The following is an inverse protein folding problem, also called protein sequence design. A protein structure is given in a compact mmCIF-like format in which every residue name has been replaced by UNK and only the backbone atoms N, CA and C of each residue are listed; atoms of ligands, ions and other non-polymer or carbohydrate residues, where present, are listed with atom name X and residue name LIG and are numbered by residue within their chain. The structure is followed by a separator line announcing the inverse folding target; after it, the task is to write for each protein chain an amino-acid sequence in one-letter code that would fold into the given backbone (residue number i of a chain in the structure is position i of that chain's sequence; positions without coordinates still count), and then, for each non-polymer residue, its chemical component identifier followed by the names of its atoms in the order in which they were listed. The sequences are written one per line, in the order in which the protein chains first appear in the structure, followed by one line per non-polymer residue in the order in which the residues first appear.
data_IF_817348664982
#
_entry.id   IF_817348664982
#
_cell.length_a   1.000
_cell.length_b   1.000
_cell.length_c   1.000
_cell.angle_alpha   90.00
_cell.angle_beta   90.00
_cell.angle_gamma   90.00
#
_symmetry.space_group_name_H-M   'P 1'
#
loop_
_entity.id
_entity.type
_entity.pdbx_description
1 polymer ?
#
# COMPACT_ATOMS: atom_id res chain seq x y z
N UNK A 1 -19.41 -8.60 10.29
CA UNK A 1 -18.53 -9.18 10.05
C UNK A 1 -17.70 -9.30 11.70
N UNK A 2 -17.97 -10.77 11.97
CA UNK A 2 -16.06 -11.03 12.81
C UNK A 2 -14.90 -10.60 12.55
N UNK A 3 -14.51 -10.10 12.50
CA UNK A 3 -13.14 -10.01 12.09
C UNK A 3 -12.28 -10.91 13.07
N UNK A 4 -11.73 -11.93 12.08
CA UNK A 4 -10.68 -12.40 12.87
C UNK A 4 -10.02 -11.59 13.83
N UNK A 5 -9.31 -12.37 15.24
CA UNK A 5 -8.61 -11.20 16.01
C UNK A 5 -7.28 -11.24 15.69
N UNK A 6 -6.36 -12.17 15.02
CA UNK A 6 -5.77 -12.13 14.05
C UNK A 6 -5.29 -11.27 12.88
N UNK A 7 -6.35 -10.76 12.20
CA UNK A 7 -6.48 -9.76 11.76
C UNK A 7 -6.48 -8.30 12.17
N UNK A 8 -7.32 -8.44 13.71
CA UNK A 8 -6.94 -6.85 14.25
C UNK A 8 -5.91 -6.84 14.76
N UNK A 9 -4.39 -7.70 15.38
CA UNK A 9 -3.11 -7.56 15.49
C UNK A 9 -2.74 -6.98 14.29
N UNK A 10 -2.83 -7.36 12.94
CA UNK A 10 -2.06 -6.71 11.98
C UNK A 10 -2.53 -5.50 11.45
N UNK A 11 -3.68 -5.74 11.82
CA UNK A 11 -4.36 -3.92 11.40
C UNK A 11 -3.92 -3.17 12.34
N UNK A 12 -3.38 -3.34 13.14
CA UNK A 12 -3.68 -2.44 14.40
C UNK A 12 -2.66 -0.70 14.26
N UNK A 13 -1.72 -1.12 13.23
CA UNK A 13 -0.82 -0.25 12.86
C UNK A 13 -1.24 0.22 11.80
N UNK A 14 -1.97 -0.53 11.34
CA UNK A 14 -2.61 0.16 9.63
C UNK A 14 -4.16 1.02 10.33
N UNK A 15 -4.26 0.97 11.49
CA UNK A 15 -5.91 2.13 11.83
C UNK A 15 -5.58 3.23 12.74
N UNK A 16 -4.31 3.00 12.77
CA UNK A 16 -3.54 4.51 13.61
C UNK A 16 -4.07 5.87 12.52
N UNK A 17 -4.50 6.89 12.63
CA UNK A 17 -4.77 7.61 12.12
C UNK A 17 -3.30 8.84 12.24
N UNK A 18 -2.87 9.20 11.03
CA UNK A 18 -1.69 10.07 11.05
C UNK A 18 -1.67 11.47 10.19
N UNK A 19 -1.49 12.74 10.55
CA UNK A 19 -1.76 13.93 9.68
C UNK A 19 0.11 13.71 8.79
N UNK A 20 -0.07 14.04 7.48
CA UNK A 20 1.49 14.29 7.04
C UNK A 20 2.25 13.80 6.12
N UNK A 21 3.27 14.01 5.52
CA UNK A 21 4.04 13.01 4.31
C UNK A 21 4.76 12.57 4.88
N UNK A 22 5.13 11.22 4.60
CA UNK A 22 5.90 10.33 5.38
C UNK A 22 6.75 9.73 4.07
N UNK A 23 8.28 9.26 4.31
CA UNK A 23 9.40 8.51 3.47
C UNK A 23 8.24 7.00 3.28
N UNK A 24 9.00 6.43 2.15
CA UNK A 24 8.49 5.34 1.92
C UNK A 24 9.42 4.37 0.88
N UNK A 25 9.64 3.67 1.04
CA UNK A 25 10.38 2.35 -0.19
C UNK A 25 9.68 1.50 -0.40
N UNK A 26 10.14 1.24 -1.92
CA UNK A 26 9.83 -0.61 -2.69
C UNK A 26 10.65 -1.47 -2.95
N UNK A 27 11.04 -2.52 -2.03
CA UNK A 27 11.88 -3.05 -2.72
C UNK A 27 11.52 -4.43 -3.36
N UNK A 28 12.46 -4.83 -4.27
CA UNK A 28 12.08 -5.99 -4.83
C UNK A 28 12.71 -7.24 -4.28
N UNK A 29 12.46 -8.68 -3.92
CA UNK A 29 12.97 -8.91 -3.24
C UNK A 29 12.74 -10.87 -3.33
N UNK A 30 14.19 -11.10 -3.50
CA UNK A 30 14.22 -12.64 -4.01
C UNK A 30 14.28 -13.47 -2.51
N UNK A 31 13.44 -13.41 -1.98
CA UNK A 31 13.55 -14.17 -0.78
C UNK A 31 12.83 -16.06 -1.33
N UNK A 32 11.84 -16.80 -0.69
CA UNK A 32 11.31 -17.97 -1.69
C UNK A 32 10.43 -17.52 -2.88
N UNK A 33 9.97 -16.67 -2.87
CA UNK A 33 9.59 -16.21 -4.10
C UNK A 33 10.22 -15.27 -4.26
N UNK A 34 9.93 -14.23 -5.52
CA UNK A 34 10.09 -13.17 -5.65
C UNK A 34 9.04 -12.37 -5.26
N UNK A 35 9.20 -11.23 -4.73
CA UNK A 35 7.85 -10.36 -4.06
C UNK A 35 8.43 -8.93 -3.77
N UNK A 36 7.30 -8.19 -3.65
CA UNK A 36 7.59 -6.48 -3.20
C UNK A 36 7.22 -5.90 -1.78
N UNK A 37 8.39 -5.60 -1.35
CA UNK A 37 8.46 -5.10 0.25
C UNK A 37 8.02 -3.67 -0.13
N UNK A 38 6.84 -3.35 -0.19
CA UNK A 38 6.63 -2.13 0.61
C UNK A 38 6.65 -1.87 1.61
N UNK A 39 7.33 -0.44 2.32
CA UNK A 39 7.74 -0.02 3.17
C UNK A 39 7.34 1.08 3.33
N UNK A 40 6.54 1.71 4.56
CA UNK A 40 6.21 2.96 5.22
C UNK A 40 6.39 3.48 6.46
N UNK A 41 6.54 4.82 6.38
CA UNK A 41 6.75 5.77 7.72
C UNK A 41 5.62 5.67 8.33
N UNK A 42 4.92 6.12 9.23
CA UNK A 42 3.30 6.29 10.02
C UNK A 42 3.85 7.38 11.21
N UNK A 43 3.47 7.73 11.39
CA UNK A 43 2.82 8.81 12.50
C UNK A 43 4.47 9.21 13.02
N UNK A 44 5.52 9.31 12.58
CA UNK A 44 7.10 9.46 12.69
C UNK A 44 7.69 8.32 13.48
N UNK A 45 6.87 7.02 13.61
CA UNK A 45 7.14 5.85 13.89
C UNK A 45 8.13 4.68 13.17
N UNK A 46 8.26 3.60 13.80
CA UNK A 46 9.13 2.80 12.64
C UNK A 46 8.40 2.45 11.50
N UNK A 47 8.55 1.32 10.81
CA UNK A 47 7.76 0.97 9.49
C UNK A 47 6.40 0.17 9.14
N UNK A 48 5.34 0.50 9.40
CA UNK A 48 4.15 -0.65 8.83
C UNK A 48 4.83 -0.77 7.06
N UNK A 49 4.12 -2.21 6.61
CA UNK A 49 5.14 -2.94 5.30
C UNK A 49 3.48 -3.62 4.54
N UNK A 50 3.85 -4.05 3.62
CA UNK A 50 2.91 -5.03 2.45
C UNK A 50 3.54 -5.73 2.08
N UNK A 51 3.59 -6.61 2.14
CA UNK A 51 4.22 -7.58 0.75
C UNK A 51 3.43 -7.85 -0.04
N UNK A 52 3.64 -7.55 -0.84
CA UNK A 52 2.76 -7.54 -2.82
C UNK A 52 3.15 -8.29 -3.91
N UNK A 53 2.68 -9.42 -3.80
CA UNK A 53 2.56 -10.10 -4.68
C UNK A 53 2.86 -10.35 -6.18
N UNK A 54 4.04 -9.46 -6.88
CA UNK A 54 4.12 -8.87 -7.92
C UNK A 54 4.92 -9.96 -9.12
N UNK A 55 5.44 -11.18 -8.63
CA UNK A 55 5.75 -12.06 -9.75
C UNK A 55 4.91 -12.74 -10.77
N UNK A 56 5.28 -12.65 -11.59
CA UNK A 56 4.86 -13.75 -12.54
C UNK A 56 5.31 -14.62 -12.39
N UNK A 57 3.97 -15.72 -12.63
CA UNK A 57 4.61 -17.40 -12.57
C UNK A 57 5.44 -17.56 -14.02
N UNK A 58 6.48 -18.33 -13.96
CA UNK A 58 7.41 -19.36 -15.01
C UNK A 58 8.04 -17.80 -15.55
N UNK A 59 7.84 -16.97 -15.66
CA UNK A 59 8.84 -15.76 -16.37
C UNK A 59 10.42 -15.89 -15.70
N UNK A 60 11.01 -16.75 -14.65
CA UNK A 60 12.41 -16.72 -14.47
C UNK A 60 12.50 -18.08 -14.84
N UNK A 61 13.23 -18.60 -15.67
CA UNK A 61 13.82 -20.17 -15.79
C UNK A 61 14.99 -20.65 -14.45
N UNK A 62 15.72 -20.15 -14.33
CA UNK A 62 16.50 -20.29 -13.29
C UNK A 62 16.38 -19.23 -12.21
N UNK A 63 16.67 -19.56 -11.32
CA UNK A 63 16.73 -18.93 -9.90
C UNK A 63 18.43 -18.25 -9.99
N UNK A 64 18.41 -17.06 -9.83
CA UNK A 64 19.64 -16.78 -9.02
C UNK A 64 20.01 -17.32 -7.57
N UNK A 65 20.95 -17.98 -7.55
CA UNK A 65 21.91 -18.25 -5.86
C UNK A 65 23.36 -17.86 -5.80
N UNK A 66 23.97 -17.86 -4.82
CA UNK A 66 24.97 -17.81 -4.51
C UNK A 66 25.18 -15.98 -3.99
N UNK A 67 27.02 -15.68 -3.97
CA UNK A 67 26.85 -14.21 -3.74
C UNK A 67 26.82 -14.34 -5.47
N UNK A 68 27.08 -14.98 -6.25
CA UNK A 68 27.28 -13.96 -7.97
C UNK A 68 25.58 -14.04 -7.91
N UNK A 69 24.84 -14.88 -8.22
CA UNK A 69 23.62 -14.66 -8.36
C UNK A 69 23.12 -13.04 -7.72
N UNK A 70 23.84 -12.46 -7.60
CA UNK A 70 23.24 -10.76 -7.74
C UNK A 70 23.38 -10.46 -9.12
N UNK A 71 23.88 -10.55 -9.71
CA UNK A 71 23.71 -9.67 -11.28
C UNK A 71 22.87 -10.24 -12.14
N UNK A 72 22.73 -11.72 -12.29
CA UNK A 72 21.36 -12.22 -12.20
C UNK A 72 20.24 -12.01 -11.79
N UNK A 73 20.22 -11.64 -10.53
CA UNK A 73 19.03 -11.05 -10.15
C UNK A 73 18.57 -9.50 -10.35
N UNK A 74 19.97 -9.24 -10.64
CA UNK A 74 19.54 -7.44 -11.47
C UNK A 74 19.47 -7.35 -12.83
N UNK A 75 20.04 -8.47 -13.51
CA UNK A 75 19.39 -8.59 -14.56
C UNK A 75 17.54 -8.64 -14.44
N UNK A 76 16.97 -9.42 -14.06
CA UNK A 76 15.68 -9.75 -13.72
C UNK A 76 14.95 -8.55 -13.53
N UNK A 77 15.66 -7.57 -12.17
CA UNK A 77 15.27 -6.42 -11.84
C UNK A 77 15.06 -4.89 -12.81
N UNK A 78 15.77 -5.14 -14.07
CA UNK A 78 16.06 -4.06 -14.89
C UNK A 78 15.07 -4.41 -15.52
N UNK A 79 14.70 -5.33 -15.75
CA UNK A 79 12.72 -5.18 -16.93
C UNK A 79 11.66 -5.66 -16.29
N UNK A 80 11.36 -4.89 -15.47
CA UNK A 80 9.80 -5.33 -14.64
C UNK A 80 8.86 -5.58 -15.83
N UNK A 81 8.80 -5.23 -17.11
CA UNK A 81 7.20 -5.63 -17.30
C UNK A 81 7.83 -7.18 -18.17
N UNK A 82 8.76 -7.83 -18.13
CA UNK A 82 9.06 -9.11 -18.38
C UNK A 82 8.83 -10.01 -17.04
N UNK A 83 9.18 -9.75 -16.15
CA UNK A 83 8.95 -10.78 -15.07
C UNK A 83 8.07 -10.08 -13.79
N UNK A 84 7.65 -8.96 -13.67
CA UNK A 84 6.83 -8.69 -12.83
C UNK A 84 5.13 -8.28 -13.15
N UNK A 85 4.41 -8.32 -12.61
CA UNK A 85 2.97 -7.54 -11.92
C UNK A 85 3.09 -6.31 -12.53
N UNK A 86 3.63 -5.40 -11.62
CA UNK A 86 4.24 -3.71 -11.49
C UNK A 86 5.22 -3.73 -12.63
N UNK A 87 4.87 -2.48 -12.85
CA UNK A 87 6.06 -2.05 -13.77
C UNK A 87 6.72 -1.01 -12.66
N UNK A 88 7.58 -1.13 -12.10
CA UNK A 88 7.98 0.34 -11.39
C UNK A 88 8.20 1.00 -11.96
N UNK A 89 8.82 1.00 -13.02
CA UNK A 89 9.28 2.17 -13.89
C UNK A 89 8.52 3.67 -14.22
N UNK A 90 7.37 2.69 -14.20
CA UNK A 90 6.19 3.79 -15.26
C UNK A 90 4.75 3.71 -13.80
N UNK A 91 4.46 2.72 -13.03
CA UNK A 91 3.31 2.23 -12.25
C UNK A 91 2.02 1.77 -12.47
N UNK A 92 2.78 1.16 -13.62
CA UNK A 92 1.88 0.35 -14.30
C UNK A 92 1.24 -0.71 -13.95
N UNK A 93 0.19 -1.31 -13.44
CA UNK A 93 -0.09 -2.67 -13.21
C UNK A 93 -0.14 -3.80 -14.25
N UNK A 94 0.32 -4.77 -14.60
CA UNK A 94 0.00 -5.44 -15.50
C UNK A 94 -0.85 -6.26 -15.82
N UNK A 95 -1.61 -6.42 -16.75
CA UNK A 95 -2.61 -7.81 -17.06
C UNK A 95 -3.84 -7.94 -15.58
N UNK A 96 -3.91 -6.94 -15.42
CA UNK A 96 -5.04 -6.93 -14.12
C UNK A 96 -5.24 -5.81 -12.98
N UNK A 97 -6.64 -5.59 -12.88
CA UNK A 97 -6.59 -4.38 -11.39
C UNK A 97 -6.00 -4.03 -10.67
N UNK A 98 -5.42 -5.24 -9.54
CA UNK A 98 -5.02 -5.23 -8.99
C UNK A 98 -4.12 -5.95 -7.91
N UNK A 99 -3.27 -6.30 -7.59
CA UNK A 99 -2.11 -6.81 -6.38
C UNK A 99 -2.30 -8.27 -5.17
N UNK A 100 -2.75 -9.01 -5.57
CA UNK A 100 -2.54 -9.34 -4.01
C UNK A 100 -1.02 -9.10 -2.80
N UNK A 101 -2.15 -8.75 -1.87
CA UNK A 101 -0.67 -7.93 -0.99
C UNK A 101 -1.29 -9.12 0.51
N UNK A 102 -0.20 -8.92 1.10
CA UNK A 102 -0.34 -9.00 2.85
C UNK A 102 0.42 -7.95 3.75
N UNK A 103 -0.01 -8.31 4.50
CA UNK A 103 0.08 -6.97 6.05
C UNK A 103 1.38 -7.47 6.32
N UNK A 104 2.49 -6.47 6.87
CA UNK A 104 3.69 -7.05 8.01
C UNK A 104 3.42 -6.44 9.08
N UNK A 105 3.91 -6.93 9.93
CA UNK A 105 4.16 -6.51 11.06
C UNK A 105 5.55 -4.92 11.15
N UNK A 106 5.22 -3.96 11.83
CA UNK A 106 5.98 -3.19 12.23
C UNK A 106 7.69 -3.16 12.05
N UNK A 107 8.44 -2.55 10.86
CA UNK A 107 9.85 -3.41 10.69
C UNK A 107 10.06 -1.83 11.09
N UNK A 108 12.03 -2.11 11.22
CA UNK A 108 12.52 -0.91 11.49
C UNK A 108 13.07 0.37 10.69
N UNK A 109 12.74 1.03 10.87
CA UNK A 109 13.41 2.28 10.03
C UNK A 109 14.71 2.65 9.29
N UNK A 110 15.15 1.79 9.86
CA UNK A 110 16.89 1.40 8.95
C UNK A 110 16.14 1.06 7.56
N UNK A 111 15.19 -0.08 7.47
CA UNK A 111 15.18 -0.74 5.57
C UNK A 111 15.04 0.56 4.96
N UNK A 112 14.31 1.60 5.42
CA UNK A 112 14.23 2.23 4.37
C UNK A 112 15.88 3.18 3.55
N UNK A 113 16.65 2.64 4.17
CA UNK A 113 17.52 3.14 3.87
C UNK A 113 18.93 2.28 3.07
N UNK A 114 18.23 0.54 3.09
CA UNK A 114 18.53 0.00 2.38
C UNK A 114 18.48 0.02 1.09
N UNK A 115 19.20 -0.25 0.20
CA UNK A 115 19.48 -0.13 -1.65
C UNK A 115 19.83 -1.55 -2.21
N UNK A 116 20.66 -2.10 -1.65
CA UNK A 116 21.08 -3.19 -1.67
C UNK A 116 21.52 -4.31 -0.51
N UNK A 117 20.57 -5.51 -0.92
CA UNK A 117 20.70 -6.60 0.59
C UNK A 117 21.08 -7.72 -0.42
N UNK A 118 22.03 -8.71 -0.01
CA UNK A 118 22.41 -9.92 -0.30
C UNK A 118 22.94 -10.63 0.97
N UNK A 119 21.69 -11.98 1.45
CA UNK A 119 21.80 -12.52 2.39
C UNK A 119 22.30 -14.88 2.35
N UNK A 120 23.06 -14.78 2.75
CA UNK A 120 23.23 -16.31 2.79
C UNK A 120 22.29 -17.22 3.33
N UNK A 121 22.24 -18.54 2.93
CA UNK A 121 21.05 -19.37 3.28
C UNK A 121 20.94 -19.16 5.10
N UNK A 122 19.57 -19.14 5.61
CA UNK A 122 19.49 -18.75 7.01
C UNK A 122 19.63 -17.50 8.21
N UNK A 123 19.90 -16.76 6.65
CA UNK A 123 20.25 -15.47 7.66
C UNK A 123 18.84 -14.72 7.08
N UNK A 124 19.06 -13.10 7.82
CA UNK A 124 17.32 -12.57 7.39
C UNK A 124 17.42 -12.27 6.17
N UNK A 125 16.41 -12.28 5.44
CA UNK A 125 15.83 -11.95 4.11
C UNK A 125 15.64 -13.34 3.51
N UNK A 126 16.41 -14.48 3.93
CA UNK A 126 16.33 -15.74 3.40
C UNK A 126 16.51 -16.77 4.58
N UNK A 127 16.25 -16.59 5.81
CA UNK A 127 15.86 -17.01 6.82
C UNK A 127 15.60 -18.84 6.89
N UNK A 128 14.35 -18.64 6.10
CA UNK A 128 13.56 -20.14 5.65
C UNK A 128 14.26 -20.68 4.84
N UNK A 129 14.58 -20.43 3.99
CA UNK A 129 15.63 -20.90 2.58
C UNK A 129 16.99 -21.98 3.62
N UNK A 130 16.96 -23.09 2.82
CA UNK A 130 17.89 -23.72 3.44
C UNK A 130 19.12 -23.86 2.68
N UNK A 131 19.01 -24.14 1.43
CA UNK A 131 20.54 -23.97 0.29
C UNK A 131 20.32 -22.97 -0.75
N UNK A 132 19.25 -21.83 -0.26
CA UNK A 132 19.24 -20.36 -1.54
C UNK A 132 19.36 -19.05 -0.47
N UNK A 133 20.41 -18.20 -1.75
CA UNK A 133 20.33 -17.27 -1.13
C UNK A 133 19.49 -16.42 -1.38
N UNK A 134 19.25 -15.03 -0.48
CA UNK A 134 17.77 -13.84 -0.90
C UNK A 134 18.62 -12.91 -1.22
N UNK A 135 18.17 -12.04 -2.15
CA UNK A 135 18.49 -10.76 -2.79
C UNK A 135 17.15 -9.59 -2.84
N UNK A 136 17.61 -8.27 -2.51
CA UNK A 136 16.80 -7.35 -2.00
C UNK A 136 17.66 -5.97 -3.29
N UNK A 137 16.94 -5.57 -4.05
CA UNK A 137 17.43 -4.32 -4.43
C UNK A 137 15.95 -3.20 -4.47
N UNK A 138 16.40 -2.08 -4.16
CA UNK A 138 15.61 -0.80 -3.61
C UNK A 138 15.28 -0.50 -4.75
N UNK A 139 13.84 -0.25 -5.47
CA UNK A 139 13.21 0.19 -6.93
C UNK A 139 12.48 1.51 -6.42
N UNK A 140 11.89 1.77 -5.86
CA UNK A 140 11.20 3.11 -5.47
C UNK A 140 11.03 3.76 -4.47
N UNK A 141 10.99 4.55 -4.37
CA UNK A 141 11.22 5.87 -2.87
C UNK A 141 10.76 7.28 -2.97
N UNK A 142 9.69 7.57 -2.20
CA UNK A 142 8.97 8.73 -2.23
C UNK A 142 8.34 8.98 -1.39
N UNK A 143 7.23 9.76 -1.23
CA UNK A 143 6.19 10.27 -0.33
C UNK A 143 4.81 9.62 -0.04
N UNK A 144 4.58 8.91 1.33
CA UNK A 144 3.10 8.60 0.93
C UNK A 144 2.54 9.45 2.59
N UNK A 145 1.05 9.69 2.10
CA UNK A 145 0.11 10.15 2.74
C UNK A 145 -0.61 9.25 3.45
N UNK A 146 -1.23 9.04 5.01
CA UNK A 146 -1.73 8.09 5.17
C UNK A 146 -3.23 8.79 5.70
N UNK A 147 -4.55 8.22 4.36
CA UNK A 147 -5.63 8.92 4.63
C UNK A 147 -6.48 8.12 5.38
N UNK A 148 -7.97 7.81 4.70
CA UNK A 148 -8.69 6.48 5.62
C UNK A 148 -8.10 5.33 6.33
N UNK A 149 -8.63 5.40 7.38
CA UNK A 149 -7.93 3.84 8.42
C UNK A 149 -9.42 3.62 9.18
N UNK A 150 -9.55 2.54 8.29
CA UNK A 150 -10.40 1.61 8.52
C UNK A 150 -10.19 0.04 8.16
N UNK A 151 -11.26 -0.82 9.31
CA UNK A 151 -10.66 -2.54 9.04
C UNK A 151 -10.84 -2.85 7.74
N UNK A 152 -12.07 -2.29 6.98
CA UNK A 152 -12.20 -2.78 5.83
C UNK A 152 -11.73 -1.73 4.86
N UNK A 153 -10.82 -1.28 4.98
CA UNK A 153 -10.02 -0.01 4.08
C UNK A 153 -8.61 0.46 4.69
N UNK A 154 -7.73 0.41 3.87
CA UNK A 154 -6.49 1.38 4.11
C UNK A 154 -6.05 2.28 2.75
N UNK A 155 -5.89 3.80 3.16
CA UNK A 155 -5.97 4.08 1.94
C UNK A 155 -4.73 5.30 2.17
N UNK A 156 -3.64 5.36 1.24
CA UNK A 156 -3.00 5.45 1.16
C UNK A 156 -2.52 6.69 -0.18
N UNK A 157 -2.08 7.78 -0.41
CA UNK A 157 -1.83 8.95 -1.28
C UNK A 157 -0.19 9.08 -1.53
N UNK A 158 0.13 8.74 -2.73
CA UNK A 158 1.61 8.63 -2.88
C UNK A 158 2.00 9.82 -3.11
N UNK A 159 3.02 10.29 -3.86
CA UNK A 159 4.22 11.22 -3.89
C UNK A 159 5.39 11.15 -4.44
N UNK A 160 6.34 11.75 -5.53
CA UNK A 160 7.52 11.72 -5.49
C UNK A 160 7.98 10.14 -5.78
N UNK A 161 6.89 9.16 -5.79
CA UNK A 161 7.58 7.89 -6.22
C UNK A 161 7.39 7.58 -7.99
N UNK A 162 8.37 6.69 -8.50
CA UNK A 162 7.90 6.41 -9.86
C UNK A 162 6.90 5.41 -9.69
N UNK A 163 7.05 4.41 -8.97
CA UNK A 163 6.07 3.08 -8.86
C UNK A 163 5.01 3.40 -8.53
N UNK A 164 5.01 3.92 -7.32
CA UNK A 164 3.60 5.18 -6.61
C UNK A 164 3.43 6.01 -6.81
N UNK A 165 2.35 6.62 -7.25
CA UNK A 165 1.77 7.78 -7.51
C UNK A 165 0.17 8.10 -7.57
N UNK A 166 -0.06 8.94 -6.80
CA UNK A 166 -1.87 8.71 -6.51
C UNK A 166 -2.16 8.05 -5.43
N UNK A 167 -3.84 7.59 -5.55
CA UNK A 167 -4.09 6.99 -4.61
C UNK A 167 -4.38 5.44 -4.77
N UNK A 168 -3.96 4.79 -3.99
CA UNK A 168 -4.20 3.43 -3.58
C UNK A 168 -4.65 2.99 -2.55
N UNK A 169 -5.41 1.78 -2.40
CA UNK A 169 -5.70 1.33 -1.46
C UNK A 169 -5.73 -0.13 -1.08
N UNK A 170 -5.30 -0.52 0.04
CA UNK A 170 -5.34 -1.96 0.73
C UNK A 170 -6.41 -2.30 1.07
N UNK A 171 -7.13 -3.25 1.14
CA UNK A 171 -8.55 -4.04 1.18
C UNK A 171 -8.63 -5.29 1.42
N UNK A 172 -8.87 -5.95 2.79
CA UNK A 172 -9.29 -7.21 2.32
C UNK A 172 -9.80 -7.92 1.90
N UNK A 173 -9.92 -8.76 1.27
CA UNK A 173 -10.45 -9.93 0.26
C UNK A 173 -10.55 -11.13 0.57
N UNK A 174 -12.03 -11.77 0.18
CA UNK A 174 -12.60 -13.33 0.20
C UNK A 174 -13.33 -13.42 1.73
N UNK A 175 -14.11 -14.50 1.85
CA UNK A 175 -14.61 -15.03 2.99
C UNK A 175 -14.01 -16.41 3.33
N UNK A 176 -13.44 -16.67 4.56
CA UNK A 176 -12.60 -17.55 4.90
C UNK A 176 -11.04 -18.22 4.76
N UNK A 177 -10.48 -16.94 4.25
CA UNK A 177 -9.07 -17.33 4.54
C UNK A 177 -8.53 -16.68 5.50
N UNK A 178 -7.30 -17.51 5.53
CA UNK A 178 -6.50 -18.02 6.17
C UNK A 178 -5.04 -16.28 6.45
N UNK A 179 -5.60 -15.64 7.11
CA UNK A 179 -4.04 -14.42 7.07
C UNK A 179 -2.75 -14.82 6.97
N UNK A 180 -2.34 -15.63 6.49
CA UNK A 180 -0.57 -15.56 6.40
C UNK A 180 0.27 -13.86 6.53
N UNK A 181 0.76 -14.31 8.01
CA UNK A 181 1.76 -12.95 8.01
C UNK A 181 3.31 -13.33 6.87
N UNK A 182 3.97 -12.63 6.32
CA UNK A 182 4.93 -12.83 5.98
C UNK A 182 6.43 -12.97 6.85
N UNK A 183 6.02 -12.60 8.18
CA UNK A 183 6.27 -11.96 9.62
C UNK A 183 6.61 -13.18 10.23
N UNK A 184 5.25 -13.71 10.83
CA UNK A 184 4.80 -15.08 11.81
C UNK A 184 4.70 -16.23 11.16
N UNK A 185 3.69 -16.24 10.37
CA UNK A 185 3.45 -17.91 10.42
C UNK A 185 3.36 -18.09 8.82
N UNK A 186 5.02 -18.24 7.54
CA UNK A 186 5.20 -18.67 6.39
C UNK A 186 4.64 -19.98 6.82
N UNK A 187 3.75 -20.47 5.93
CA UNK A 187 3.78 -22.46 5.56
C UNK A 187 5.41 -22.69 5.59
N UNK A 188 5.89 -23.74 5.76
CA UNK A 188 6.90 -24.35 5.77
C UNK A 188 7.10 -25.48 4.26
N UNK A 189 7.17 -24.35 3.09
CA UNK A 189 7.46 -24.89 2.20
C UNK A 189 8.28 -25.73 2.17
N UNK A 190 8.44 -27.29 2.49
CA UNK A 190 9.32 -28.01 2.11
C UNK A 190 9.27 -29.22 0.65
N UNK A 191 10.30 -28.26 -0.27
CA UNK A 191 10.33 -29.11 -1.18
C UNK A 191 9.66 -27.73 -2.49
N UNK A 192 10.33 -27.10 -3.00
CA UNK A 192 10.86 -25.82 -4.03
C UNK A 192 11.05 -26.96 -5.39
N UNK A 193 10.20 -26.96 -5.72
CA UNK A 193 9.98 -27.25 -7.24
C UNK A 193 8.53 -25.47 -7.05
N UNK A 194 9.51 -24.89 -8.50
CA UNK A 194 8.91 -23.91 -8.50
C UNK A 194 6.85 -23.75 -8.93
N UNK A 195 6.45 -25.31 -9.09
CA UNK A 195 5.67 -25.81 -10.05
C UNK A 195 4.58 -26.15 -9.07
N UNK A 196 4.35 -25.55 -7.56
CA UNK A 196 2.95 -26.10 -6.98
C UNK A 196 2.57 -24.94 -6.00
N UNK A 197 2.91 -23.88 -6.71
CA UNK A 197 1.52 -22.52 -6.49
C UNK A 197 0.28 -23.32 -7.47
N UNK A 198 0.26 -23.96 -7.55
CA UNK A 198 -1.32 -24.25 -7.95
C UNK A 198 -2.00 -23.28 -7.68
N UNK A 199 -2.65 -23.02 -9.11
CA UNK A 199 -3.67 -21.66 -8.81
C UNK A 199 -4.64 -22.24 -7.89
N UNK A 200 -5.22 -21.28 -7.29
CA UNK A 200 -6.34 -21.13 -6.40
C UNK A 200 -5.62 -21.05 -4.86
N UNK A 201 -4.32 -21.42 -4.36
CA UNK A 201 -4.22 -21.17 -2.52
C UNK A 201 -3.61 -19.56 -2.86
N UNK A 202 -4.49 -18.52 -2.40
CA UNK A 202 -4.26 -17.11 -2.64
C UNK A 202 -3.43 -16.61 -1.12
N UNK A 203 -2.40 -17.03 -1.04
CA UNK A 203 -1.60 -16.61 -0.36
C UNK A 203 -1.53 -14.75 0.81
N UNK A 204 -2.58 -14.03 0.43
CA UNK A 204 -2.93 -12.74 0.91
C UNK A 204 -4.36 -12.61 0.62
N UNK A 205 -4.19 -12.31 2.07
CA UNK A 205 -5.57 -12.13 2.68
C UNK A 205 -5.98 -10.38 2.11
N UNK A 206 -5.40 -9.93 1.43
CA UNK A 206 -5.54 -8.32 0.54
C UNK A 206 -5.66 -7.84 -1.00
N UNK A 207 -6.05 -6.95 -1.19
CA UNK A 207 -6.19 -6.57 -2.44
C UNK A 207 -5.18 -5.13 -2.22
N UNK A 208 -4.23 -4.97 -2.88
CA UNK A 208 -3.52 -3.36 -3.48
C UNK A 208 -4.05 -3.22 -4.48
N UNK A 209 -4.84 -2.08 -4.74
CA UNK A 209 -5.57 -1.84 -5.90
C UNK A 209 -4.88 0.24 -5.63
N UNK A 210 -4.34 0.53 -7.26
CA UNK A 210 -4.53 1.69 -7.72
C UNK A 210 -5.63 1.93 -7.94
N UNK A 211 -6.17 3.13 -7.10
CA UNK A 211 -7.69 3.87 -7.76
C UNK A 211 -7.52 4.41 -9.13
N UNK A 212 -8.35 4.26 -9.78
CA UNK A 212 -8.81 5.25 -10.87
C UNK A 212 -9.06 6.31 -10.21
N UNK A 213 -10.25 6.53 -9.59
CA UNK A 213 -10.92 8.08 -9.12
C UNK A 213 -9.89 7.99 -7.86
N UNK A 214 -9.31 9.63 -8.01
CA UNK A 214 -8.27 9.77 -7.25
C UNK A 214 -8.99 10.80 -5.69
N UNK A 215 -10.19 10.63 -5.68
CA UNK A 215 -11.81 11.43 -4.60
C UNK A 215 -11.25 10.68 -3.50
N UNK A 216 -10.51 11.24 -2.25
CA UNK A 216 -10.18 10.82 -0.79
C UNK A 216 -12.10 9.96 -0.69
N UNK A 217 -11.95 8.88 -0.20
CA UNK A 217 -12.93 8.00 0.13
C UNK A 217 -13.89 8.88 1.44
N UNK A 218 -12.98 10.03 2.38
CA UNK A 218 -13.82 10.47 3.55
C UNK A 218 -14.96 11.64 2.11
N UNK A 219 -14.29 12.15 1.26
CA UNK A 219 -15.26 13.19 0.97
C UNK A 219 -16.34 11.94 -0.74
N UNK A 220 -15.78 10.69 -0.26
CA UNK A 220 -16.90 9.78 -1.28
C UNK A 220 -18.41 9.70 -0.91
N UNK A 221 -19.07 9.56 -2.12
CA UNK A 221 -20.26 8.97 -2.01
C UNK A 221 -21.19 8.28 -0.91
N UNK A 222 -20.18 6.83 -0.99
CA UNK A 222 -20.22 5.39 0.24
C UNK A 222 -19.83 6.28 1.50
N UNK A 223 -18.91 7.53 1.90
CA UNK A 223 -18.76 7.58 2.97
C UNK A 223 -19.54 8.77 3.63
N UNK A 224 -20.11 9.48 2.75
CA UNK A 224 -21.91 10.15 3.18
C UNK A 224 -22.56 9.21 3.34
N UNK A 225 -23.16 8.59 2.71
CA UNK A 225 -24.38 7.19 2.64
C UNK A 225 -23.77 6.13 4.02
N UNK A 226 -22.63 5.91 4.61
CA UNK A 226 -22.28 5.51 5.78
C UNK A 226 -22.11 6.18 6.98
N UNK A 227 -22.20 7.73 6.84
CA UNK A 227 -21.85 8.93 7.76
C UNK A 227 -20.48 8.59 8.33
N UNK A 228 -19.96 7.66 7.72
CA UNK A 228 -18.19 7.99 7.97
C UNK A 228 -17.37 9.21 8.11
N UNK A 229 -16.90 8.89 8.84
CA UNK A 229 -16.09 10.57 9.30
C UNK A 229 -14.66 10.16 9.93
N UNK A 230 -13.67 10.98 10.07
CA UNK A 230 -12.84 10.87 10.58
C UNK A 230 -12.86 11.38 12.04
N UNK A 231 -11.81 11.24 13.01
CA UNK A 231 -11.66 11.77 14.33
C UNK A 231 -11.10 12.53 14.56
N UNK A 232 -11.49 13.41 15.45
CA UNK A 232 -10.98 15.02 15.44
C UNK A 232 -9.48 14.91 15.54
N UNK A 233 -9.04 16.43 14.79
CA UNK A 233 -7.35 16.50 14.09
C UNK A 233 -7.64 15.71 12.97
N UNK A 234 -8.03 15.21 12.28
CA UNK A 234 -7.66 14.12 11.01
C UNK A 234 -8.87 14.28 9.88
N UNK A 235 -7.92 14.80 8.64
CA UNK A 235 -8.97 15.34 7.67
C UNK A 235 -8.99 13.86 7.02
N UNK A 236 -8.27 12.95 6.96
CA UNK A 236 -8.02 12.04 6.23
C UNK A 236 -8.67 12.68 4.39
N UNK A 237 -7.71 13.79 4.43
CA UNK A 237 -7.19 14.70 3.08
C UNK A 237 -6.20 14.45 2.74
N UNK A 238 -5.73 14.31 1.53
CA UNK A 238 -3.83 14.55 1.31
C UNK A 238 -3.61 16.07 1.49
N UNK A 239 -2.25 16.20 2.19
CA UNK A 239 -1.63 17.50 2.45
C UNK A 239 -2.20 18.86 1.39
N UNK A 240 -2.12 17.97 -0.33
CA UNK A 240 -2.47 19.10 -0.98
C UNK A 240 -3.67 20.17 -1.24
N UNK A 241 -4.69 18.80 -1.22
CA UNK A 241 -6.19 19.14 -1.17
C UNK A 241 -6.16 20.08 0.09
N UNK A 242 -6.25 18.97 1.45
CA UNK A 242 -6.45 19.65 2.78
C UNK A 242 -6.12 21.39 2.92
N UNK A 243 -4.85 21.89 2.29
CA UNK A 243 -4.26 23.07 2.36
C UNK A 243 -5.56 24.00 1.25
N UNK A 244 -6.67 23.50 0.29
CA UNK A 244 -6.82 23.92 -0.68
C UNK A 244 -8.81 24.22 -0.07
N UNK A 245 -9.25 23.80 1.40
CA UNK A 245 -10.25 23.62 1.58
C UNK A 245 -10.70 24.69 2.86
N UNK A 246 -11.20 25.74 2.69
CA UNK A 246 -11.99 26.58 3.02
C UNK A 246 -12.17 26.24 4.58
N UNK A 247 -11.56 27.84 5.33
CA UNK A 247 -11.82 27.33 6.99
C UNK A 247 -13.12 27.08 7.38
N UNK A 248 -13.86 27.52 6.74
CA UNK A 248 -15.40 26.98 6.87
C UNK A 248 -15.67 25.53 6.72
N UNK A 249 -14.95 24.82 5.90
CA UNK A 249 -15.56 23.72 5.43
C UNK A 249 -14.48 22.63 6.44
N UNK A 250 -13.83 23.32 7.02
CA UNK A 250 -12.68 22.13 7.92
C UNK A 250 -13.60 21.56 8.82
N UNK A 251 -14.12 20.64 8.54
CA UNK A 251 -14.43 19.23 9.68
C UNK A 251 -13.64 18.99 10.59
N UNK A 252 -12.48 18.55 9.83
CA UNK A 252 -11.38 17.99 11.17
C UNK A 252 -11.24 18.98 12.05
N UNK A 253 -11.73 20.04 12.33
CA UNK A 253 -11.01 20.97 13.45
C UNK A 253 -12.07 21.54 14.57
N UNK A 254 -13.55 20.61 14.21
CA UNK A 254 -14.55 20.44 14.84
C UNK A 254 -14.47 19.30 15.84
N UNK A 255 -15.08 19.62 17.27
CA UNK A 255 -14.75 17.96 18.18
C UNK A 255 -16.20 17.99 18.13
N UNK A 256 -17.46 17.85 18.12
CA UNK A 256 -18.75 17.15 17.98
C UNK A 256 -18.57 16.20 16.64
N UNK A 257 -18.71 14.93 16.67
CA UNK A 257 -19.02 13.85 15.23
C UNK A 257 -20.22 14.80 14.34
N UNK A 258 -20.91 14.51 15.46
CA UNK A 258 -22.27 15.21 14.17
C UNK A 258 -21.99 16.54 13.78
N UNK A 259 -21.50 17.53 13.87
CA UNK A 259 -20.87 18.51 13.49
C UNK A 259 -20.08 17.99 12.08
N UNK A 260 -18.55 17.27 12.49
CA UNK A 260 -18.34 17.18 11.28
C UNK A 260 -18.73 16.63 10.33
N UNK A 261 -19.68 15.58 10.53
CA UNK A 261 -20.37 14.78 9.19
C UNK A 261 -20.88 15.83 8.79
N UNK A 262 -21.90 16.74 9.27
CA UNK A 262 -22.19 17.85 8.53
C UNK A 262 -21.85 18.95 7.96
N UNK A 263 -20.64 19.45 8.00
CA UNK A 263 -19.72 19.97 7.55
C UNK A 263 -18.95 19.26 6.33
N UNK A 264 -18.75 18.40 6.51
CA UNK A 264 -18.05 17.29 5.21
C UNK A 264 -19.11 17.12 4.60
N UNK A 265 -20.64 16.68 4.56
CA UNK A 265 -21.38 17.12 3.66
C UNK A 265 -21.33 18.09 3.28
N UNK A 266 -21.00 19.30 3.65
CA UNK A 266 -21.68 20.69 3.70
C UNK A 266 -20.74 21.19 2.33
N UNK A 267 -19.34 20.43 2.34
CA UNK A 267 -18.36 20.75 1.87
C UNK A 267 -18.41 19.78 0.27
N UNK A 268 -19.25 18.76 0.53
CA UNK A 268 -18.86 17.56 -0.53
C UNK A 268 -20.14 18.15 -1.49
N UNK A 269 -21.11 19.05 -1.20
CA UNK A 269 -22.78 19.56 -1.96
C UNK A 269 -21.99 20.56 -2.78
N UNK A 270 -21.04 21.45 -1.50
CA UNK A 270 -20.18 23.05 -1.96
C UNK A 270 -19.66 22.69 -3.87
N UNK A 271 -18.66 21.50 -3.72
CA UNK A 271 -17.80 20.93 -4.61
C UNK A 271 -18.67 20.07 -5.51
N UNK A 272 -20.01 19.37 -5.38
CA UNK A 272 -20.90 19.36 -6.14
C UNK A 272 -21.44 20.39 -7.03
N UNK A 273 -22.22 21.57 -6.20
CA UNK A 273 -22.56 22.53 -6.99
C UNK A 273 -22.09 23.54 -8.53
N UNK A 274 -20.43 23.18 -7.68
CA UNK A 274 -19.48 23.91 -8.70
C UNK A 274 -18.85 23.11 -9.33
N UNK A 275 -19.91 21.96 -10.12
CA UNK A 275 -19.01 20.93 -10.62
C UNK A 275 -17.46 20.42 -10.34
N UNK A 276 -16.73 20.44 -8.85
CA UNK A 276 -15.69 20.24 -9.13
C UNK A 276 -15.27 19.16 -8.89
N UNK A 277 -16.36 18.01 -8.48
CA UNK A 277 -16.28 16.86 -8.04
C UNK A 277 -14.88 15.89 -9.55
N UNK A 278 -15.29 15.90 -10.95
CA UNK A 278 -14.62 15.61 -11.32
C UNK A 278 -12.88 16.04 -11.52
N UNK A 279 -12.27 16.95 -10.54
CA UNK A 279 -11.44 17.51 -10.45
C UNK A 279 -10.60 16.85 -9.28
N UNK A 280 -11.67 16.13 -8.45
CA UNK A 280 -10.87 15.12 -7.43
C UNK A 280 -11.26 13.93 -7.75
N UNK A 281 -11.75 13.26 -9.35
CA UNK A 281 -11.46 12.11 -9.58
C UNK A 281 -10.40 11.74 -10.44
N UNK A 282 -10.13 13.12 -10.96
CA UNK A 282 -8.89 13.60 -11.91
C UNK A 282 -7.07 13.53 -10.95
N UNK A 283 -7.31 13.40 -9.58
CA UNK A 283 -6.46 14.35 -8.69
C UNK A 283 -6.08 15.65 -9.04
N UNK A 284 -7.03 16.40 -10.06
CA UNK A 284 -6.43 17.51 -10.26
C UNK A 284 -7.06 18.55 -9.34
N UNK A 285 -6.22 19.18 -8.28
CA UNK A 285 -6.85 19.53 -7.13
C UNK A 285 -7.11 20.96 -7.01
N UNK A 286 -5.85 21.52 -7.50
CA UNK A 286 -5.55 22.73 -8.21
C UNK A 286 -6.84 23.30 -8.67
N UNK A 287 -7.86 23.17 -8.79
CA UNK A 287 -8.85 23.68 -9.18
C UNK A 287 -10.14 23.85 -8.38
N UNK A 288 -9.85 23.35 -7.02
CA UNK A 288 -10.87 23.31 -5.88
C UNK A 288 -10.06 24.56 -5.22
N UNK A 289 -9.33 25.30 -5.28
CA UNK A 289 -9.22 26.82 -5.20
C UNK A 289 -10.42 27.42 -5.66
N UNK A 290 -11.34 27.45 -6.61
CA UNK A 290 -12.22 28.22 -6.96
C UNK A 290 -13.32 27.93 -5.87
N UNK A 291 -13.36 27.05 -5.23
CA UNK A 291 -14.36 27.14 -3.89
C UNK A 291 -14.81 28.20 -3.22
N UNK A 292 -13.34 29.37 -3.04
CA UNK A 292 -13.58 30.21 -2.12
C UNK A 292 -14.55 31.76 -2.72
N UNK A 293 -14.35 31.46 -4.11
CA UNK A 293 -15.10 32.56 -5.07
C UNK A 293 -16.35 32.17 -5.18
#
# INVERSE_FOLDING_TARGET
MNVPEALKKYARPFLIWCEGSYPYCLHIHLASVFHGDLRMRWCRRDLIGVTIFLYRPGSVKHRPNGREGWDDFLKIVKYPRRYFKLDYTTGEIIGQRSLQATMKLPEASAWLNVRKFVSPPGYIGARYLKDKWGYMKRVDTGLVEHLTRKLDMFEFYFTKGKAFRGRYILRPFGRGFHFYTASADKPHVVGTKYERLKEGKELGGFLWIRAKDQTPYILSLRAVEKRFISPFGYSGLPTQLKKLIPSKFQYWKIRSEKDRIKVRDELRDALKRKGLLKHLESGAWSYVKSLEA
#
